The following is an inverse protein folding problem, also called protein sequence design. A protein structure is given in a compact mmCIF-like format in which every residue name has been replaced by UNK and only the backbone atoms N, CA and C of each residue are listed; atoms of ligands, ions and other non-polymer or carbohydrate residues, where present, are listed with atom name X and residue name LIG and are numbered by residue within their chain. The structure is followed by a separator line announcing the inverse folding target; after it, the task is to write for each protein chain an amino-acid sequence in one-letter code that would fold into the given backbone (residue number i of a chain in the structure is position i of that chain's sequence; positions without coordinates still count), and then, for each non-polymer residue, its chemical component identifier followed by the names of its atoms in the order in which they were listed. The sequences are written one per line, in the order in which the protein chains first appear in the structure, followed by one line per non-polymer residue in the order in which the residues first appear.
data_IF_424616089007
#
_entry.id   IF_424616089007
#
_cell.length_a   1.000
_cell.length_b   1.000
_cell.length_c   1.000
_cell.angle_alpha   90.00
_cell.angle_beta   90.00
_cell.angle_gamma   90.00
#
_symmetry.space_group_name_H-M   'P 1'
#
loop_
_entity.id
_entity.type
_entity.pdbx_description
1 polymer ?
#
# COMPACT_ATOMS: atom_id res chain seq x y z
N UNK A 1 -5.80 9.06 19.07
CA UNK A 1 -5.70 9.17 17.05
C UNK A 1 -4.69 8.54 16.49
N UNK A 2 -3.56 9.59 16.84
CA UNK A 2 -2.12 9.63 16.65
C UNK A 2 -1.45 8.59 17.09
N UNK A 3 -1.96 8.25 18.25
CA UNK A 3 -0.94 6.85 19.11
C UNK A 3 -1.47 5.51 18.34
N UNK A 4 -2.47 5.65 17.72
CA UNK A 4 -2.99 4.03 16.95
C UNK A 4 -1.81 4.11 15.65
N UNK A 5 -1.73 5.14 15.03
CA UNK A 5 -0.95 4.87 13.66
C UNK A 5 0.35 4.67 14.05
N UNK A 6 0.92 5.32 15.07
CA UNK A 6 2.46 4.84 15.39
C UNK A 6 2.31 4.00 16.05
N UNK A 7 1.71 3.43 16.58
CA UNK A 7 1.43 1.86 17.14
C UNK A 7 1.25 1.38 15.78
N UNK A 8 0.78 0.74 14.90
CA UNK A 8 0.43 0.39 13.67
C UNK A 8 2.05 0.28 12.81
N UNK A 9 2.28 0.89 12.69
CA UNK A 9 3.84 1.32 11.96
C UNK A 9 4.91 1.21 11.98
N UNK A 10 5.09 1.30 13.95
CA UNK A 10 6.12 0.82 14.82
C UNK A 10 6.10 -0.83 15.22
N UNK A 11 5.13 -1.60 14.93
CA UNK A 11 4.60 -3.00 14.83
C UNK A 11 4.86 -3.99 13.24
N UNK A 12 4.65 -3.01 12.48
CA UNK A 12 4.78 -3.09 11.23
C UNK A 12 6.19 -3.23 10.88
N UNK A 13 6.76 -2.27 11.42
CA UNK A 13 8.54 -2.22 11.06
C UNK A 13 9.24 -3.21 11.87
N UNK A 14 8.86 -3.33 12.97
CA UNK A 14 9.27 -4.51 13.98
C UNK A 14 9.46 -5.77 13.47
N UNK A 15 7.99 -6.30 12.55
CA UNK A 15 7.29 -7.55 12.00
C UNK A 15 8.68 -7.86 10.64
N UNK A 16 8.63 -6.58 10.48
CA UNK A 16 9.19 -6.42 8.76
C UNK A 16 10.88 -7.28 9.28
N UNK A 17 11.11 -6.05 10.30
CA UNK A 17 12.78 -6.46 10.84
C UNK A 17 13.19 -7.82 11.06
N UNK A 18 12.07 -8.42 12.05
CA UNK A 18 12.29 -9.11 12.67
C UNK A 18 12.65 -11.10 11.92
N UNK A 19 11.31 -10.85 10.44
CA UNK A 19 11.33 -11.51 9.99
C UNK A 19 12.42 -11.66 8.47
N UNK A 20 13.20 -11.09 8.31
CA UNK A 20 14.71 -11.25 7.63
C UNK A 20 14.22 -10.72 6.13
N UNK A 21 12.60 -10.22 6.09
CA UNK A 21 12.11 -9.37 4.52
C UNK A 21 13.37 -8.62 4.54
N UNK A 22 13.82 -7.88 5.06
CA UNK A 22 14.32 -6.61 4.63
C UNK A 22 16.01 -6.38 4.31
N UNK A 23 15.63 -6.00 2.59
CA UNK A 23 17.05 -5.19 2.65
C UNK A 23 16.18 -3.41 3.09
N UNK A 24 17.33 -2.80 3.38
CA UNK A 24 16.60 -1.59 4.33
C UNK A 24 16.21 -0.53 2.83
N UNK A 25 16.74 -0.62 2.01
CA UNK A 25 16.55 0.15 0.53
C UNK A 25 15.24 -0.91 0.11
N UNK A 26 14.42 -1.91 0.38
CA UNK A 26 13.38 -2.51 -0.54
C UNK A 26 11.92 -2.01 0.19
N UNK A 27 11.98 -1.64 1.36
CA UNK A 27 11.03 -0.89 2.14
C UNK A 27 11.03 0.20 3.13
N UNK A 28 10.31 1.02 2.79
CA UNK A 28 10.36 2.50 3.18
C UNK A 28 9.16 2.62 4.20
N UNK A 29 9.07 2.70 5.45
CA UNK A 29 7.53 3.21 6.58
C UNK A 29 7.92 4.69 6.39
N UNK A 30 6.85 5.36 6.04
CA UNK A 30 6.61 6.63 6.45
C UNK A 30 5.43 7.04 7.10
N UNK A 31 5.19 7.72 8.30
CA UNK A 31 4.22 8.75 8.97
C UNK A 31 4.05 9.51 8.58
N UNK A 32 2.40 9.91 8.13
CA UNK A 32 2.40 11.18 8.26
C UNK A 32 1.00 11.77 8.53
N UNK A 33 0.89 12.27 9.91
CA UNK A 33 -0.53 12.51 10.50
C UNK A 33 -1.25 11.08 10.65
N UNK A 34 -2.51 10.75 10.20
CA UNK A 34 -3.32 9.90 10.56
C UNK A 34 -2.97 9.19 9.47
N UNK A 35 -2.59 8.91 8.46
CA UNK A 35 -1.64 8.00 7.23
C UNK A 35 -0.62 7.39 7.77
N UNK A 36 -0.26 5.93 7.18
CA UNK A 36 0.64 5.31 7.19
C UNK A 36 1.16 4.51 5.58
N UNK A 37 2.20 5.10 5.09
CA UNK A 37 2.81 4.63 3.83
C UNK A 37 3.48 4.11 4.03
N UNK A 38 3.79 2.47 3.59
CA UNK A 38 5.02 1.97 3.59
C UNK A 38 5.32 1.66 1.75
N UNK A 39 6.03 1.74 1.34
CA UNK A 39 6.86 2.18 -0.18
C UNK A 39 7.68 0.84 -0.58
N UNK A 40 7.33 -0.30 -1.21
CA UNK A 40 7.75 -1.22 -1.39
C UNK A 40 8.43 -1.59 -2.82
N UNK A 41 9.78 -1.78 -3.05
CA UNK A 41 10.32 -1.76 -4.30
C UNK A 41 9.56 -3.05 -5.60
N UNK A 42 9.40 -2.79 -6.28
CA UNK A 42 9.10 -3.61 -7.42
C UNK A 42 9.86 -5.00 -7.26
N UNK A 43 11.03 -4.91 -7.35
CA UNK A 43 12.24 -6.54 -7.23
C UNK A 43 11.56 -7.25 -6.65
N UNK A 44 10.83 -7.10 -4.62
CA UNK A 44 9.75 -7.46 -3.77
C UNK A 44 8.95 -7.83 -3.65
N UNK A 45 8.28 -7.36 -5.02
CA UNK A 45 6.50 -8.00 -4.55
C UNK A 45 6.44 -8.58 -6.15
N UNK A 46 7.23 -8.06 -7.45
CA UNK A 46 6.78 -8.88 -8.64
C UNK A 46 7.79 -9.30 -9.64
N UNK A 47 7.63 -9.90 -10.40
CA UNK A 47 8.62 -10.56 -10.84
C UNK A 47 8.78 -9.30 -12.71
N UNK A 48 9.67 -9.35 -13.32
CA UNK A 48 10.04 -8.14 -13.90
C UNK A 48 8.90 -8.01 -15.27
N UNK A 49 8.41 -7.16 -15.46
CA UNK A 49 7.53 -6.94 -16.71
C UNK A 49 6.36 -7.61 -16.51
N UNK A 50 6.23 -7.75 -15.17
CA UNK A 50 4.88 -8.46 -15.21
C UNK A 50 3.70 -7.98 -13.94
N UNK A 51 2.90 -8.29 -13.83
CA UNK A 51 1.67 -8.25 -12.84
C UNK A 51 2.01 -9.24 -11.83
N UNK A 52 2.74 -10.31 -12.12
CA UNK A 52 2.87 -11.09 -10.96
C UNK A 52 3.29 -11.60 -9.78
N UNK A 53 2.55 -11.72 -8.87
CA UNK A 53 3.02 -11.74 -7.58
C UNK A 53 4.24 -12.41 -7.04
N UNK A 54 5.37 -12.02 -6.50
CA UNK A 54 6.39 -12.70 -6.26
C UNK A 54 6.35 -13.63 -5.05
N UNK A 55 7.13 -14.97 -4.42
CA UNK A 55 6.66 -15.81 -3.46
C UNK A 55 7.32 -14.87 -2.18
N UNK A 56 8.13 -14.17 -2.91
CA UNK A 56 8.92 -13.46 -1.55
C UNK A 56 8.20 -12.23 -1.39
N UNK A 57 7.18 -11.49 -1.64
CA UNK A 57 6.04 -10.63 -1.09
C UNK A 57 5.56 -11.50 0.31
N UNK A 58 5.08 -12.43 -0.15
CA UNK A 58 4.07 -13.53 0.89
C UNK A 58 4.39 -13.12 2.55
N UNK A 59 5.62 -12.59 2.92
CA UNK A 59 5.73 -12.68 4.50
C UNK A 59 5.28 -11.31 4.89
N UNK A 60 5.82 -10.41 3.76
CA UNK A 60 5.45 -9.50 4.39
C UNK A 60 3.71 -8.83 3.86
N UNK A 61 3.30 -9.67 3.17
CA UNK A 61 1.52 -9.27 3.06
C UNK A 61 1.04 -10.05 4.30
N UNK A 62 1.36 -11.29 4.67
CA UNK A 62 0.97 -11.67 5.70
C UNK A 62 1.06 -11.07 6.85
N UNK A 63 2.08 -10.63 7.14
CA UNK A 63 2.13 -9.65 8.58
C UNK A 63 1.38 -7.84 8.27
N UNK A 64 1.30 -7.37 6.54
CA UNK A 64 0.49 -6.31 6.75
C UNK A 64 -1.15 -6.64 6.87
N UNK A 65 -1.90 -8.13 6.61
CA UNK A 65 -2.94 -8.44 7.05
C UNK A 65 -2.98 -8.63 8.63
N UNK A 66 -2.46 -9.43 9.01
CA UNK A 66 -2.36 -9.60 10.05
C UNK A 66 -2.74 -8.23 11.29
N UNK A 67 -1.65 -7.19 11.05
CA UNK A 67 -2.20 -5.44 11.26
C UNK A 67 -3.51 -5.22 10.70
N UNK A 68 -3.88 -5.33 9.51
CA UNK A 68 -4.84 -5.02 8.91
C UNK A 68 -6.51 -5.97 9.46
N UNK A 69 -6.62 -7.22 9.27
CA UNK A 69 -7.37 -8.32 10.09
C UNK A 69 -7.90 -7.55 11.78
N UNK A 70 -6.55 -7.21 12.86
CA UNK A 70 -6.87 -6.90 13.82
C UNK A 70 -7.31 -5.56 14.09
N UNK A 71 -7.34 -4.50 12.92
CA UNK A 71 -7.89 -2.87 13.00
C UNK A 71 -8.77 -2.79 12.13
N UNK A 72 -10.07 -3.23 12.50
CA UNK A 72 -11.13 -2.95 11.35
C UNK A 72 -11.67 -1.71 10.97
N UNK A 73 -11.37 -0.76 11.90
CA UNK A 73 -11.41 0.75 11.46
C UNK A 73 -10.59 1.07 10.17
N UNK A 74 -9.46 0.41 9.91
CA UNK A 74 -8.91 1.07 8.92
C UNK A 74 -9.00 0.20 7.37
N UNK A 75 -8.84 1.37 6.10
CA UNK A 75 -8.63 0.90 4.78
C UNK A 75 -7.66 1.12 4.61
N UNK A 76 -7.46 0.07 3.31
CA UNK A 76 -5.64 0.35 2.42
C UNK A 76 -5.80 0.39 1.32
N UNK A 77 -5.30 1.37 0.68
CA UNK A 77 -4.80 1.22 -0.84
C UNK A 77 -3.75 0.80 -0.97
N UNK A 78 -3.63 0.26 -2.08
CA UNK A 78 -2.44 -0.19 -2.71
C UNK A 78 -2.33 0.75 -4.35
N UNK A 79 -1.35 1.36 -3.73
CA UNK A 79 -1.36 2.69 -5.05
C UNK A 79 0.19 2.00 -5.65
N UNK A 80 0.36 1.55 -7.62
CA UNK A 80 1.09 1.16 -8.02
C UNK A 80 2.01 2.18 -9.18
N UNK A 81 3.45 2.43 -8.55
CA UNK A 81 4.02 2.95 -9.72
C UNK A 81 5.16 2.43 -10.52
N UNK A 82 5.16 3.15 -12.29
CA UNK A 82 6.20 2.56 -12.71
C UNK A 82 7.35 3.56 -13.00
N UNK A 83 8.28 3.07 -13.79
CA UNK A 83 9.47 4.12 -14.55
C UNK A 83 8.64 4.64 -15.87
N UNK A 84 9.24 5.60 -16.56
CA UNK A 84 8.91 5.91 -17.44
C UNK A 84 9.01 5.08 -18.86
N UNK A 85 9.77 3.83 -18.97
CA UNK A 85 9.71 2.74 -19.88
C UNK A 85 8.58 2.25 -20.39
N UNK A 86 8.45 2.48 -21.47
CA UNK A 86 6.67 1.75 -22.02
C UNK A 86 7.23 0.42 -21.82
N UNK A 87 5.64 0.02 -21.77
CA UNK A 87 5.50 -1.55 -21.76
C UNK A 87 4.19 -1.68 -22.77
N UNK A 88 3.94 -2.55 -23.36
CA UNK A 88 2.90 -3.25 -24.34
C UNK A 88 3.29 -4.90 -24.25
N UNK A 89 2.26 -5.02 -24.28
CA UNK A 89 1.69 -6.81 -24.59
C UNK A 89 0.50 -7.26 -24.79
N UNK A 90 -0.03 -8.55 -24.82
CA UNK A 90 -1.20 -8.44 -25.39
C UNK A 90 -2.10 -8.33 -23.72
N UNK A 91 -1.83 -8.45 -22.94
CA UNK A 91 -2.72 -8.15 -21.59
C UNK A 91 -2.18 -6.67 -21.13
N UNK A 92 -1.29 -6.13 -21.38
CA UNK A 92 -0.57 -4.88 -20.97
C UNK A 92 -0.62 -3.74 -21.96
N UNK A 93 -1.68 -2.38 -21.76
CA UNK A 93 -1.36 -1.74 -22.79
C UNK A 93 -0.50 -0.50 -22.63
N UNK A 94 -0.78 -0.14 -21.48
CA UNK A 94 0.67 0.60 -21.31
C UNK A 94 0.86 0.51 -19.45
N UNK A 95 1.46 1.58 -19.01
CA UNK A 95 2.13 1.83 -17.87
C UNK A 95 0.75 2.24 -16.80
N UNK A 96 -0.74 2.93 -17.21
CA UNK A 96 -1.38 2.37 -16.63
C UNK A 96 -1.99 0.87 -16.35
N UNK A 97 -1.96 0.35 -17.18
CA UNK A 97 -2.28 -1.01 -16.89
C UNK A 97 -1.29 -1.82 -16.17
N UNK A 98 -0.36 -1.64 -16.14
CA UNK A 98 0.55 -2.58 -15.58
C UNK A 98 0.45 -1.59 -14.22
N UNK A 99 0.57 -0.93 -13.48
CA UNK A 99 0.53 0.16 -11.98
C UNK A 99 -0.75 -0.46 -11.47
N UNK A 100 -2.03 -0.33 -12.28
CA UNK A 100 -3.13 -0.59 -12.01
C UNK A 100 -3.14 -2.37 -11.47
N UNK A 101 -3.14 -3.02 -12.30
CA UNK A 101 -2.80 -4.45 -12.28
C UNK A 101 -2.19 -5.12 -11.25
N UNK A 102 -1.34 -4.83 -10.95
CA UNK A 102 0.05 -5.11 -10.31
C UNK A 102 -0.74 -4.82 -8.49
N UNK A 103 -1.17 -3.43 -8.69
CA UNK A 103 -2.25 -3.07 -7.65
C UNK A 103 -3.32 -3.93 -6.98
N UNK A 104 -4.14 -4.60 -7.97
CA UNK A 104 -5.21 -5.41 -8.34
C UNK A 104 -4.94 -6.89 -8.06
N UNK A 105 -3.86 -7.54 -8.01
CA UNK A 105 -3.20 -8.71 -7.53
C UNK A 105 -3.02 -8.50 -6.10
N UNK A 106 -2.20 -7.67 -5.76
CA UNK A 106 -1.61 -7.64 -4.53
C UNK A 106 -3.25 -7.78 -3.35
N UNK A 107 -3.78 -6.40 -4.21
CA UNK A 107 -5.77 -6.60 -3.55
C UNK A 107 -5.84 -8.01 -3.71
N UNK A 108 -6.25 -8.96 -4.69
CA UNK A 108 -6.94 -10.27 -4.63
C UNK A 108 -5.87 -11.20 -3.80
N UNK A 109 -4.29 -11.03 -3.09
CA UNK A 109 -4.19 -11.80 -2.49
C UNK A 109 -4.21 -11.45 -1.16
N UNK A 110 -4.82 -10.24 -0.48
CA UNK A 110 -5.00 -9.82 0.21
C UNK A 110 -6.53 -10.21 0.86
N UNK A 111 -7.31 -10.48 0.03
CA UNK A 111 -9.02 -10.58 0.00
C UNK A 111 -9.02 -12.00 0.33
N UNK A 112 -8.27 -12.76 -0.68
CA UNK A 112 -9.16 -14.06 -1.20
C UNK A 112 -7.73 -15.34 0.03
N UNK A 113 -6.34 -14.78 -0.07
CA UNK A 113 -5.48 -15.86 0.88
C UNK A 113 -5.41 -15.65 2.16
N UNK A 114 -5.38 -13.86 2.42
CA UNK A 114 -5.23 -13.63 3.66
C UNK A 114 -6.40 -12.97 4.22
N UNK A 115 -7.50 -13.12 3.70
CA UNK A 115 -8.77 -12.93 4.41
C UNK A 115 -9.42 -11.47 4.96
N UNK A 116 -8.40 -10.49 4.47
CA UNK A 116 -8.75 -9.12 4.42
C UNK A 116 -10.26 -8.57 3.81
N UNK A 117 -11.10 -7.96 4.72
CA UNK A 117 -12.39 -7.62 4.19
C UNK A 117 -12.25 -6.63 2.85
N UNK A 118 -13.12 -7.13 1.70
CA UNK A 118 -12.30 -6.37 -0.04
C UNK A 118 -13.13 -4.98 0.39
N UNK A 119 -14.33 -4.96 1.19
CA UNK A 119 -14.58 -3.21 1.43
C UNK A 119 -13.93 -2.19 1.71
N UNK A 120 -12.78 -2.67 2.95
CA UNK A 120 -11.65 -1.73 3.16
C UNK A 120 -10.06 -1.93 2.08
N UNK A 121 -10.38 -2.17 0.82
CA UNK A 121 -9.48 -2.52 -0.26
C UNK A 121 -9.42 -1.46 -1.43
N UNK A 122 -8.71 -1.10 -1.74
CA UNK A 122 -8.58 0.11 -2.79
C UNK A 122 -7.45 0.09 -3.84
N UNK A 123 -7.85 -0.83 -5.01
CA UNK A 123 -6.44 -1.40 -5.65
C UNK A 123 -6.15 0.58 -6.64
N UNK A 124 -5.16 0.98 -7.01
CA UNK A 124 -5.14 2.35 -7.57
C UNK A 124 -3.50 2.55 -8.67
N UNK A 125 -3.25 3.26 -9.06
CA UNK A 125 -2.41 3.09 -10.26
C UNK A 125 -1.80 4.74 -10.88
N UNK A 126 -0.98 4.79 -10.44
CA UNK A 126 -0.42 6.10 -11.14
C UNK A 126 0.54 6.03 -12.39
N UNK A 127 0.66 5.19 -12.74
CA UNK A 127 1.88 4.87 -13.94
C UNK A 127 3.27 5.05 -13.66
N UNK A 128 3.78 6.62 -14.48
CA UNK A 128 4.71 6.90 -14.47
C UNK A 128 4.59 8.44 -13.82
N UNK A 129 3.70 8.74 -13.69
CA UNK A 129 3.47 10.37 -13.79
C UNK A 129 3.91 10.82 -12.02
N UNK A 130 3.95 10.33 -11.09
CA UNK A 130 4.38 10.40 -9.79
C UNK A 130 6.02 9.83 -9.38
N UNK A 131 7.02 10.11 -9.90
CA UNK A 131 8.43 9.74 -9.71
C UNK A 131 9.17 10.22 -8.62
N UNK A 132 10.19 9.25 -7.93
CA UNK A 132 10.81 9.47 -6.69
C UNK A 132 11.82 10.43 -7.17
N UNK A 133 12.34 10.14 -8.57
CA UNK A 133 13.65 10.51 -9.52
C UNK A 133 13.60 10.94 -10.03
N UNK A 134 14.18 11.14 -11.27
CA UNK A 134 14.68 11.17 -12.50
C UNK A 134 14.45 9.69 -13.29
N UNK A 135 14.11 9.45 -14.37
CA UNK A 135 14.14 8.07 -15.48
C UNK A 135 15.62 7.86 -15.98
N UNK A 136 16.84 8.52 -15.93
CA UNK A 136 17.94 8.67 -16.64
C UNK A 136 18.68 7.66 -16.63
N UNK A 137 18.81 7.08 -15.61
CA UNK A 137 19.55 5.84 -15.16
C UNK A 137 18.47 4.43 -14.38
N UNK A 138 19.20 3.19 -14.96
CA UNK A 138 18.89 2.19 -14.47
C UNK A 138 18.42 1.83 -12.96
N UNK A 139 19.39 2.64 -12.31
CA UNK A 139 18.90 3.23 -10.31
C UNK A 139 17.79 3.68 -10.21
N UNK A 140 17.87 4.77 -10.98
CA UNK A 140 16.60 5.67 -10.58
C UNK A 140 15.51 5.35 -11.18
N UNK A 141 15.34 4.57 -12.12
CA UNK A 141 14.22 4.00 -12.53
C UNK A 141 14.20 2.74 -12.03
N UNK A 142 14.70 1.89 -11.07
CA UNK A 142 14.54 0.58 -9.94
C UNK A 142 13.93 1.43 -8.71
N UNK A 143 14.26 2.53 -8.42
CA UNK A 143 13.55 3.88 -7.14
C UNK A 143 11.82 3.77 -8.22
N UNK A 144 11.75 4.10 -9.18
CA UNK A 144 10.27 4.73 -9.50
C UNK A 144 9.68 3.27 -9.39
N UNK A 145 10.02 2.40 -9.86
CA UNK A 145 9.09 0.71 -10.07
C UNK A 145 8.74 0.42 -8.12
N UNK A 146 7.75 1.17 -8.13
CA UNK A 146 7.15 0.63 -6.85
C UNK A 146 5.69 0.93 -6.37
N UNK A 147 5.46 0.42 -5.07
CA UNK A 147 4.10 -0.05 -5.25
C UNK A 147 3.70 0.78 -3.22
N UNK A 148 3.28 1.83 -3.07
CA UNK A 148 2.97 2.26 -1.87
C UNK A 148 1.16 1.35 -1.30
N UNK A 149 1.90 0.75 -0.19
CA UNK A 149 0.93 0.21 0.69
C UNK A 149 0.19 1.42 1.75
N UNK A 150 -0.54 1.90 0.99
CA UNK A 150 -1.11 3.42 2.23
C UNK A 150 -2.41 2.87 2.94
N UNK A 151 -1.93 3.13 4.30
CA UNK A 151 -3.25 2.70 5.51
C UNK A 151 -3.55 4.17 6.13
N UNK A 152 -4.51 3.71 6.33
CA UNK A 152 -5.88 5.45 6.48
C UNK A 152 -7.12 5.06 7.63
N UNK A 153 -7.50 5.88 8.39
CA UNK A 153 -8.37 5.65 9.02
C UNK A 153 -9.99 5.79 7.99
N UNK A 154 -10.62 4.39 7.79
CA UNK A 154 -11.98 4.24 7.21
C UNK A 154 -12.74 6.10 6.95
N UNK A 155 -12.88 6.03 5.91
CA UNK A 155 -13.87 7.79 5.36
C UNK A 155 -15.19 7.54 6.09
N UNK A 156 -15.82 6.43 6.03
CA UNK A 156 -16.95 6.36 6.71
C UNK A 156 -17.05 6.59 7.82
N UNK A 157 -16.67 5.94 8.96
CA UNK A 157 -16.40 6.17 10.16
C UNK A 157 -15.46 7.13 10.39
N UNK A 158 -14.82 7.98 9.89
CA UNK A 158 -14.42 9.34 10.57
C UNK A 158 -15.66 10.46 10.29
N UNK A 159 -16.70 10.02 9.09
CA UNK A 159 -17.80 11.02 8.79
C UNK A 159 -18.89 10.63 9.97
N UNK A 160 -18.96 9.73 10.23
CA UNK A 160 -19.75 9.11 10.74
C UNK A 160 -19.40 9.89 12.63
N UNK A 161 -17.80 9.69 12.97
CA UNK A 161 -17.72 10.12 14.20
C UNK A 161 -17.64 11.85 14.39
N UNK A 162 -17.33 12.52 12.91
CA UNK A 162 -18.15 13.89 13.48
C UNK A 162 -19.46 14.13 13.10
N UNK A 163 -20.32 13.69 12.47
CA UNK A 163 -21.97 13.85 12.94
C UNK A 163 -22.22 13.86 14.42
N UNK A 164 -21.37 12.96 15.11
CA UNK A 164 -21.80 12.57 16.47
C UNK A 164 -21.15 13.44 17.29
N UNK A 165 -19.94 14.27 17.14
CA UNK A 165 -19.47 15.67 17.72
C UNK A 165 -19.84 16.59 17.30
N UNK A 166 -20.94 16.65 16.54
CA UNK A 166 -21.25 17.93 15.95
C UNK A 166 -23.12 17.79 16.95
N UNK A 167 -24.00 16.40 16.99
CA UNK A 167 -24.94 16.32 17.59
C UNK A 167 -24.92 15.96 19.38
N UNK A 168 -23.49 16.22 19.71
CA UNK A 168 -23.13 16.51 20.99
C UNK A 168 -22.88 17.79 21.51
N UNK A 169 -22.55 18.69 20.52
CA UNK A 169 -22.39 20.39 20.47
C UNK A 169 -24.04 20.48 20.64
N UNK A 170 -24.68 20.34 19.82
CA UNK A 170 -25.97 20.78 19.65
C UNK A 170 -26.72 20.45 21.50
N UNK A 171 -26.52 19.52 21.75
CA UNK A 171 -27.45 18.92 23.05
C UNK A 171 -27.09 19.96 24.24
N UNK A 172 -25.41 20.18 24.37
CA UNK A 172 -24.75 20.54 25.20
C UNK A 172 -25.44 22.53 25.52
N UNK A 173 -25.72 23.24 24.56
CA UNK A 173 -26.46 24.35 24.36
C UNK A 173 -28.08 24.21 24.74
#
# INVERSE_FOLDING_TARGET
KDSMNVAVAHNLKQSISESNINDDNDIDVKIDQTVVMISVADSLLFRSGSYQVSTKAYPLLAKLSDVLNSEASLDVMIEGHTDSKGIHTDQIQDNWDLSVKRSTAIVRLLQNRYKVDPSRLIPAGRSSYVPLTDNSTYQNRARNRRTNIIIMPNINKFFALMAQEQEEVVVAD
#
